data_IF_242600001464
#
_entry.id   IF_242600001464
#
_cell.length_a   1.000
_cell.length_b   1.000
_cell.length_c   1.000
_cell.angle_alpha   90.00
_cell.angle_beta   90.00
_cell.angle_gamma   90.00
#
_symmetry.space_group_name_H-M   'P 1'
#
loop_
_entity.id
_entity.type
_entity.pdbx_description
1 polymer ?
#
# COMPACT_ATOMS: atom_id res chain seq x y z
N UNK A 1 -75.01 -9.84 54.73
CA UNK A 1 -73.71 -10.40 54.70
C UNK A 1 -73.26 -11.09 53.30
N UNK A 2 -72.84 -10.96 52.56
CA UNK A 2 -72.20 -11.70 51.14
C UNK A 2 -71.79 -10.69 50.77
N UNK A 3 -70.12 -10.75 50.82
CA UNK A 3 -69.21 -9.41 50.06
C UNK A 3 -68.61 -10.28 48.58
N UNK A 4 -68.79 -9.09 47.58
CA UNK A 4 -68.14 -9.24 46.14
C UNK A 4 -66.81 -9.01 46.40
N UNK A 5 -65.83 -10.54 45.81
CA UNK A 5 -64.33 -9.92 45.72
C UNK A 5 -64.28 -9.90 44.88
N UNK A 6 -64.62 -9.02 43.52
CA UNK A 6 -63.68 -8.92 42.72
C UNK A 6 -61.36 -9.47 42.51
N UNK A 7 -61.69 -10.25 41.79
CA UNK A 7 -60.13 -10.81 41.52
C UNK A 7 -60.24 -10.51 39.86
N UNK A 8 -59.53 -9.26 40.47
CA UNK A 8 -58.16 -8.50 39.22
C UNK A 8 -57.20 -9.27 38.48
N UNK A 9 -57.44 -10.06 37.75
CA UNK A 9 -56.35 -10.71 37.01
C UNK A 9 -55.38 -9.73 36.39
N UNK A 10 -54.39 -9.27 36.80
CA UNK A 10 -52.96 -8.22 36.43
C UNK A 10 -52.18 -9.34 35.16
N UNK A 11 -52.26 -9.27 34.10
CA UNK A 11 -51.73 -10.16 33.11
C UNK A 11 -50.52 -9.01 32.86
N UNK A 12 -49.47 -9.59 33.45
CA UNK A 12 -47.98 -8.78 33.53
C UNK A 12 -47.35 -9.04 32.18
N UNK A 13 -47.69 -8.76 31.18
CA UNK A 13 -46.75 -9.05 29.93
C UNK A 13 -45.01 -9.12 29.92
N UNK A 14 -44.57 -9.72 30.21
CA UNK A 14 -42.92 -9.52 30.18
C UNK A 14 -42.93 -9.69 28.69
N UNK A 15 -42.57 -8.30 28.82
CA UNK A 15 -42.13 -8.22 27.40
C UNK A 15 -40.26 -8.07 27.27
N UNK A 16 -40.10 -10.18 27.28
CA UNK A 16 -38.53 -10.53 27.21
C UNK A 16 -38.10 -9.83 25.77
N UNK A 17 -37.66 -8.63 26.28
CA UNK A 17 -36.35 -8.37 24.93
C UNK A 17 -35.68 -9.38 25.03
N UNK A 18 -35.93 -10.08 24.29
CA UNK A 18 -34.33 -11.16 23.18
C UNK A 18 -33.41 -10.63 22.98
N UNK A 19 -32.70 -10.45 24.03
CA UNK A 19 -31.03 -10.08 23.52
C UNK A 19 -30.31 -11.09 23.00
N UNK A 20 -30.78 -10.98 21.08
CA UNK A 20 -30.20 -12.18 20.52
C UNK A 20 -28.53 -11.72 20.70
N UNK A 21 -28.00 -12.95 20.94
CA UNK A 21 -26.65 -13.11 21.02
C UNK A 21 -25.66 -12.39 20.28
N UNK A 22 -24.98 -11.47 20.59
CA UNK A 22 -24.11 -10.58 19.56
C UNK A 22 -23.05 -12.03 19.15
N UNK A 23 -23.34 -11.55 17.77
CA UNK A 23 -22.08 -12.27 17.28
C UNK A 23 -20.81 -12.22 17.61
N UNK A 24 -20.15 -13.28 18.03
CA UNK A 24 -19.30 -13.17 18.28
C UNK A 24 -17.72 -12.29 17.81
N UNK A 25 -17.37 -11.30 18.12
CA UNK A 25 -16.30 -10.32 17.26
C UNK A 25 -15.18 -11.11 16.90
N UNK A 26 -14.93 -11.49 16.21
CA UNK A 26 -14.06 -12.12 15.57
C UNK A 26 -12.51 -11.17 15.92
N UNK A 27 -11.26 -11.90 16.66
CA UNK A 27 -10.40 -11.12 17.33
C UNK A 27 -9.52 -11.40 16.19
N UNK A 28 -8.93 -10.33 15.80
CA UNK A 28 -7.99 -10.05 14.45
C UNK A 28 -6.13 -9.85 15.12
N UNK A 29 -6.12 -9.38 16.58
CA UNK A 29 -5.24 -9.19 17.62
C UNK A 29 -3.64 -10.31 17.00
N UNK A 30 -4.09 -11.29 16.52
CA UNK A 30 -2.60 -12.42 16.51
C UNK A 30 -2.29 -11.80 14.80
N UNK A 31 -3.26 -11.89 14.18
CA UNK A 31 -3.23 -11.38 12.41
C UNK A 31 -2.30 -9.91 12.24
N UNK A 32 -3.23 -9.29 13.00
CA UNK A 32 -2.35 -7.77 13.03
C UNK A 32 -1.01 -7.66 14.03
N UNK A 33 -0.69 -8.53 14.56
CA UNK A 33 0.65 -8.19 15.55
C UNK A 33 1.48 -9.26 14.29
N UNK A 34 1.11 -9.92 13.20
CA UNK A 34 1.35 -10.80 12.30
C UNK A 34 2.55 -10.08 11.21
N UNK A 35 1.13 -9.05 10.46
CA UNK A 35 1.20 -7.96 9.63
C UNK A 35 1.92 -7.03 10.47
N UNK A 36 2.19 -6.31 11.32
CA UNK A 36 3.25 -5.60 11.75
C UNK A 36 4.69 -5.57 11.91
N UNK A 37 4.66 -7.27 12.83
CA UNK A 37 5.71 -7.78 12.66
C UNK A 37 6.60 -8.50 11.01
N UNK A 38 5.79 -8.28 10.02
CA UNK A 38 5.82 -8.52 8.87
C UNK A 38 6.24 -10.27 8.62
N UNK A 39 5.85 -11.15 9.44
CA UNK A 39 5.84 -12.51 9.23
C UNK A 39 5.02 -12.83 8.26
N UNK A 40 5.56 -13.49 7.04
CA UNK A 40 5.11 -13.92 6.59
C UNK A 40 3.93 -15.67 6.38
N UNK A 41 5.07 -16.28 7.29
CA UNK A 41 4.28 -17.68 7.69
C UNK A 41 2.95 -17.33 8.86
N UNK A 42 3.15 -16.48 9.34
CA UNK A 42 2.18 -16.31 10.58
C UNK A 42 0.98 -15.58 10.08
N UNK A 43 1.47 -14.49 9.33
CA UNK A 43 0.22 -14.15 8.27
C UNK A 43 -0.70 -14.82 7.85
N UNK A 44 -0.41 -15.92 6.38
CA UNK A 44 -0.43 -16.80 6.31
C UNK A 44 -1.43 -17.87 7.05
N UNK A 45 -0.81 -18.03 8.03
CA UNK A 45 -1.84 -19.51 9.07
C UNK A 45 -2.42 -18.38 9.65
N UNK A 46 -2.56 -16.97 10.34
CA UNK A 46 -3.60 -16.72 11.21
C UNK A 46 -4.97 -16.28 9.97
N UNK A 47 -4.44 -15.42 9.01
CA UNK A 47 -5.60 -15.34 7.79
C UNK A 47 -6.27 -16.37 7.43
N UNK A 48 -6.06 -17.80 7.31
CA UNK A 48 -6.52 -18.99 7.11
C UNK A 48 -7.48 -19.67 7.79
N UNK A 49 -7.16 -18.83 8.98
CA UNK A 49 -8.03 -19.29 10.70
C UNK A 49 -9.36 -18.62 10.95
N UNK A 50 -9.23 -17.12 10.18
CA UNK A 50 -10.39 -16.40 10.34
C UNK A 50 -10.87 -16.16 8.64
N UNK A 51 -12.20 -15.91 9.00
CA UNK A 51 -13.43 -15.22 8.05
C UNK A 51 -12.99 -13.65 7.72
N UNK A 52 -11.82 -13.68 6.74
CA UNK A 52 -11.46 -12.45 6.82
C UNK A 52 -12.42 -11.94 5.05
N UNK A 53 -13.00 -11.20 5.11
CA UNK A 53 -13.51 -10.34 3.32
C UNK A 53 -12.48 -10.18 2.36
N UNK A 54 -12.93 -10.38 1.44
CA UNK A 54 -12.07 -10.73 -0.13
C UNK A 54 -11.39 -9.30 -0.53
N UNK A 55 -12.24 -7.94 0.20
CA UNK A 55 -11.58 -7.03 0.22
C UNK A 55 -10.09 -6.75 1.05
N UNK A 56 -10.10 -7.54 2.28
CA UNK A 56 -9.08 -7.72 3.18
C UNK A 56 -7.98 -8.36 2.89
N UNK A 57 -8.85 -9.79 2.36
CA UNK A 57 -8.11 -10.62 1.48
C UNK A 57 -6.69 -9.79 0.33
N UNK A 58 -7.48 -9.06 0.05
CA UNK A 58 -6.44 -8.71 -1.09
C UNK A 58 -5.67 -7.98 -0.86
N UNK A 59 -6.10 -6.88 -0.10
CA UNK A 59 -4.67 -5.92 0.87
C UNK A 59 -3.77 -6.80 1.32
N UNK A 60 -3.86 -7.56 2.32
CA UNK A 60 -2.73 -8.62 3.10
C UNK A 60 -2.22 -9.12 1.89
N UNK A 61 -3.19 -9.94 0.83
CA UNK A 61 -2.16 -10.28 -0.42
C UNK A 61 -1.54 -9.61 -0.94
N UNK A 62 -1.37 -7.75 -1.38
CA UNK A 62 -1.04 -6.93 -1.54
C UNK A 62 0.46 -6.53 -0.77
N UNK A 63 -0.26 -6.42 0.95
CA UNK A 63 1.31 -6.20 1.31
C UNK A 63 2.09 -7.42 1.25
N UNK A 64 1.59 -8.46 1.23
CA UNK A 64 2.70 -9.88 1.64
C UNK A 64 3.35 -9.52 0.50
N UNK A 65 2.98 -9.41 -0.77
CA UNK A 65 4.34 -8.77 -1.86
C UNK A 65 5.03 -7.55 -1.79
N UNK A 66 4.32 -6.80 -1.12
CA UNK A 66 5.58 -5.49 -0.46
C UNK A 66 6.45 -5.82 0.41
N UNK A 67 6.28 -7.21 1.82
CA UNK A 67 7.30 -7.49 1.92
C UNK A 67 8.53 -8.18 1.34
N UNK A 68 7.81 -8.66 0.31
CA UNK A 68 9.05 -9.63 -0.65
C UNK A 68 10.09 -8.94 -1.41
N UNK A 69 9.06 -7.77 -1.45
CA UNK A 69 10.29 -7.18 -2.28
C UNK A 69 9.71 -6.67 -3.91
N UNK A 70 7.98 -7.26 -3.93
CA UNK A 70 8.12 -8.07 -5.73
C UNK A 70 6.84 -7.02 -6.34
N UNK A 71 7.66 -5.37 -6.14
CA UNK A 71 6.76 -3.87 -7.30
C UNK A 71 5.63 -4.03 -7.75
N UNK A 72 6.39 -4.95 -8.97
CA UNK A 72 5.96 -5.59 -10.55
C UNK A 72 4.68 -6.17 -9.89
N UNK A 73 5.07 -6.97 -9.25
CA UNK A 73 3.77 -8.28 -8.65
C UNK A 73 2.61 -7.69 -8.06
N UNK A 74 2.89 -6.59 -7.08
CA UNK A 74 1.81 -5.36 -6.35
C UNK A 74 1.21 -4.90 -7.85
N UNK A 75 1.76 -4.09 -8.67
CA UNK A 75 0.94 -3.80 -9.73
C UNK A 75 0.28 -4.57 -10.53
N UNK A 76 0.72 -5.88 -10.90
CA UNK A 76 -0.22 -6.84 -11.82
C UNK A 76 -1.52 -7.12 -10.74
N UNK A 77 -1.39 -7.73 -9.34
CA UNK A 77 -2.04 -8.00 -8.79
C UNK A 77 -3.28 -6.83 -8.38
N UNK A 78 -2.90 -5.45 -8.48
CA UNK A 78 -3.46 -4.20 -7.90
C UNK A 78 -4.72 -4.13 -9.37
N UNK A 79 -4.33 -4.44 -10.38
CA UNK A 79 -4.90 -3.73 -11.52
C UNK A 79 -6.56 -3.75 -11.45
N UNK A 80 -7.08 -5.06 -10.66
CA UNK A 80 -8.83 -5.11 -10.96
C UNK A 80 -9.00 -4.48 -9.34
N UNK A 81 -7.97 -4.04 -8.24
CA UNK A 81 -8.62 -3.11 -6.99
C UNK A 81 -8.63 -1.75 -7.47
N UNK A 82 -7.82 -1.16 -8.59
CA UNK A 82 -7.47 0.08 -8.71
C UNK A 82 -9.37 0.64 -9.33
N UNK A 83 -9.30 -0.40 -10.26
CA UNK A 83 -10.83 -0.61 -10.71
C UNK A 83 -11.88 -0.15 -10.13
N UNK A 84 -11.90 -1.47 -9.09
CA UNK A 84 -13.10 -1.25 -8.20
C UNK A 84 -12.51 -0.33 -6.75
N UNK A 85 -11.92 0.75 -6.57
CA UNK A 85 -11.08 1.56 -5.38
C UNK A 85 -12.63 1.98 -5.04
N UNK A 86 -13.24 2.59 -5.06
CA UNK A 86 -14.74 3.23 -5.20
C UNK A 86 -15.50 2.15 -3.90
N UNK A 87 -15.31 0.78 -3.89
CA UNK A 87 -15.74 -0.13 -3.27
C UNK A 87 -15.34 -0.32 -2.14
N UNK A 88 -13.92 0.31 -1.92
CA UNK A 88 -13.48 0.04 -0.38
C UNK A 88 -13.36 0.96 0.35
N UNK A 89 -13.61 0.50 1.61
CA UNK A 89 -13.85 1.76 2.63
C UNK A 89 -12.69 3.16 2.75
N UNK A 90 -12.65 3.71 3.37
CA UNK A 90 -11.41 4.85 3.48
C UNK A 90 -10.08 4.05 4.14
N UNK A 91 -10.32 3.49 5.23
CA UNK A 91 -8.96 3.00 5.38
C UNK A 91 -8.34 1.98 4.92
N UNK A 92 -9.05 0.84 3.92
CA UNK A 92 -8.74 0.49 2.84
C UNK A 92 -7.84 1.06 1.93
N UNK A 93 -8.41 2.19 1.60
CA UNK A 93 -8.05 2.96 0.62
C UNK A 93 -6.90 3.64 0.92
N UNK A 94 -6.79 4.40 2.14
CA UNK A 94 -5.53 4.20 2.86
C UNK A 94 -4.37 3.97 2.67
N UNK A 95 -4.41 2.28 2.93
CA UNK A 95 -3.56 1.01 3.13
C UNK A 95 -3.24 0.67 1.65
N UNK A 96 -4.22 0.98 0.58
CA UNK A 96 -3.85 0.76 -0.74
C UNK A 96 -2.78 1.81 -1.35
N UNK A 97 -3.08 3.03 -1.49
CA UNK A 97 -2.63 4.05 -1.79
C UNK A 97 -1.47 4.12 -1.53
N UNK A 98 -0.94 3.62 0.02
CA UNK A 98 0.80 3.81 0.57
C UNK A 98 0.94 2.00 -0.12
N UNK A 99 0.63 1.26 -0.64
CA UNK A 99 1.06 -0.14 -1.41
C UNK A 99 1.47 0.32 -2.63
N UNK A 100 0.36 1.32 -3.12
CA UNK A 100 0.38 1.43 -4.76
C UNK A 100 1.67 2.43 -4.87
N UNK A 101 1.94 3.51 -3.96
CA UNK A 101 2.88 4.62 -4.39
C UNK A 101 4.11 3.88 -4.54
N UNK A 102 4.37 3.33 -3.53
CA UNK A 102 5.63 2.31 -3.07
C UNK A 102 5.68 1.60 -4.78
N UNK A 103 5.06 0.54 -5.12
CA UNK A 103 4.83 -0.30 -5.93
C UNK A 103 5.28 0.57 -7.43
N UNK A 104 4.56 1.69 -7.61
CA UNK A 104 4.28 2.53 -9.11
C UNK A 104 5.51 3.37 -9.18
N UNK A 105 5.72 4.05 -7.94
CA UNK A 105 7.49 4.83 -7.63
C UNK A 105 8.33 4.00 -8.40
N UNK A 106 9.16 2.39 -8.07
CA UNK A 106 10.15 1.88 -8.42
C UNK A 106 10.23 1.74 -10.39
N UNK A 107 9.16 1.37 -10.82
CA UNK A 107 9.26 1.39 -12.75
C UNK A 107 9.19 2.84 -12.93
N UNK A 108 8.54 3.64 -12.56
CA UNK A 108 8.05 4.81 -13.30
C UNK A 108 9.62 5.91 -13.37
N UNK A 109 9.93 5.54 -11.58
CA UNK A 109 11.62 6.28 -11.46
C UNK A 109 12.73 6.07 -12.16
N UNK A 110 12.48 4.60 -12.52
CA UNK A 110 13.35 3.75 -13.31
C UNK A 110 13.08 4.46 -14.70
N UNK A 111 12.41 4.20 -15.39
CA UNK A 111 11.60 4.91 -17.18
C UNK A 111 12.27 6.84 -16.90
N UNK A 112 11.71 7.32 -15.97
CA UNK A 112 11.96 8.93 -16.25
C UNK A 112 13.65 8.71 -15.92
N UNK A 113 14.48 8.25 -15.56
CA UNK A 113 15.89 8.37 -14.89
C UNK A 113 16.66 7.76 -16.12
N UNK A 114 15.81 6.82 -17.02
CA UNK A 114 16.84 6.03 -17.44
C UNK A 114 17.78 6.53 -19.06
N UNK A 115 17.11 7.87 -19.55
CA UNK A 115 18.33 8.41 -20.36
C UNK A 115 18.83 9.04 -19.96
N UNK A 116 18.78 9.65 -18.93
CA UNK A 116 19.94 10.07 -17.83
C UNK A 116 21.14 9.26 -17.04
N UNK A 117 20.79 8.36 -16.77
CA UNK A 117 21.67 7.05 -16.27
C UNK A 117 22.73 6.51 -17.31
N UNK A 118 21.96 6.75 -19.05
CA UNK A 118 22.83 5.98 -19.78
C UNK A 118 24.21 6.98 -20.61
N UNK A 119 23.46 8.03 -20.35
CA UNK A 119 24.68 9.32 -20.52
C UNK A 119 25.65 9.32 -19.24
N UNK A 120 25.46 9.14 -18.19
CA UNK A 120 26.66 8.22 -17.21
C UNK A 120 27.27 7.15 -17.42
N UNK A 121 27.41 6.93 -18.57
CA UNK A 121 28.09 5.49 -19.33
C UNK A 121 29.22 5.75 -20.40
N UNK A 122 29.18 6.99 -20.50
CA UNK A 122 30.25 7.29 -21.58
C UNK A 122 31.26 8.23 -20.73
N UNK A 123 32.70 7.73 -21.53
CA UNK A 123 33.23 8.41 -21.04
C UNK A 123 33.90 10.26 -20.53
N UNK A 124 32.61 10.73 -21.33
CA UNK A 124 32.24 12.02 -20.83
C UNK A 124 31.14 12.21 -20.33
N UNK A 125 31.67 12.58 -19.22
CA UNK A 125 29.80 12.82 -18.24
C UNK A 125 30.01 14.35 -17.29
N UNK A 126 28.94 14.79 -17.43
CA UNK A 126 28.45 16.18 -16.81
C UNK A 126 26.84 16.19 -17.12
N UNK A 127 25.84 15.17 -16.40
CA UNK A 127 24.79 16.09 -16.06
C UNK A 127 24.83 15.50 -14.84
N UNK A 128 24.21 16.71 -14.05
CA UNK A 128 23.73 16.33 -12.75
C UNK A 128 22.35 16.02 -12.20
N UNK A 129 22.32 15.05 -11.29
CA UNK A 129 20.53 15.41 -10.15
C UNK A 129 19.76 16.15 -10.53
N UNK A 130 20.04 17.49 -10.42
CA UNK A 130 19.51 18.32 -10.44
C UNK A 130 18.25 18.40 -11.87
N UNK A 131 18.75 17.84 -13.19
CA UNK A 131 18.38 17.91 -14.17
C UNK A 131 17.50 17.05 -14.67
N UNK A 132 16.44 16.41 -13.52
CA UNK A 132 15.92 15.35 -13.58
C UNK A 132 14.50 16.37 -13.17
N UNK A 133 13.24 16.84 -13.75
CA UNK A 133 12.13 17.19 -13.86
C UNK A 133 11.11 16.52 -13.86
N UNK A 134 10.79 15.70 -12.59
CA UNK A 134 10.19 15.15 -13.09
C UNK A 134 8.34 15.94 -12.80
N UNK A 135 8.23 17.24 -12.72
CA UNK A 135 7.42 17.99 -12.42
C UNK A 135 7.07 17.91 -14.14
N UNK A 136 8.01 18.17 -14.88
CA UNK A 136 7.53 18.23 -16.60
C UNK A 136 7.00 16.66 -16.78
N UNK A 137 6.96 15.58 -16.08
CA UNK A 137 6.16 14.57 -16.10
C UNK A 137 5.13 14.11 -15.84
N UNK A 138 4.37 15.46 -14.77
CA UNK A 138 3.15 15.58 -14.66
C UNK A 138 1.94 15.41 -15.54
N UNK A 139 2.43 16.05 -17.20
CA UNK A 139 2.17 16.57 -18.09
C UNK A 139 2.37 15.73 -18.79
N UNK A 140 1.93 14.99 -20.16
CA UNK A 140 2.00 13.89 -20.68
C UNK A 140 2.96 14.52 -21.81
N UNK A 141 4.47 13.98 -21.63
CA UNK A 141 5.60 13.84 -22.32
C UNK A 141 6.25 13.03 -22.38
N UNK A 142 7.48 13.67 -23.97
CA UNK A 142 8.16 12.50 -24.55
C UNK A 142 9.54 11.96 -23.18
N UNK A 143 9.54 10.28 -23.05
CA UNK A 143 10.13 9.86 -22.06
C UNK A 143 9.67 9.69 -20.97
N UNK A 144 9.19 10.13 -20.44
CA UNK A 144 7.89 9.83 -19.04
C UNK A 144 7.26 8.40 -19.20
N UNK A 145 6.83 8.56 -18.41
CA UNK A 145 6.17 7.33 -17.63
C UNK A 145 4.52 7.13 -17.60
N UNK A 146 3.98 8.09 -19.22
CA UNK A 146 2.69 8.43 -19.24
C UNK A 146 1.28 7.14 -19.02
N UNK A 147 2.24 5.90 -19.47
CA UNK A 147 1.12 4.88 -19.27
C UNK A 147 0.76 4.74 -17.68
N UNK A 148 1.81 4.62 -16.86
CA UNK A 148 1.66 3.98 -15.53
C UNK A 148 1.22 4.86 -14.51
N UNK A 149 1.72 6.50 -15.09
CA UNK A 149 1.31 7.71 -14.28
C UNK A 149 -0.56 7.64 -14.10
N UNK A 150 -1.02 7.52 -15.76
CA UNK A 150 -2.20 7.70 -15.78
C UNK A 150 -2.84 6.19 -15.07
N UNK A 151 -2.29 5.49 -14.97
CA UNK A 151 -2.95 3.54 -14.28
C UNK A 151 -3.12 4.15 -12.94
N UNK A 152 -2.35 5.25 -12.32
CA UNK A 152 -2.45 5.78 -10.47
C UNK A 152 -3.36 6.81 -10.48
N UNK A 153 -3.34 7.92 -11.54
CA UNK A 153 -4.15 9.10 -11.38
C UNK A 153 -5.28 9.39 -10.51
N UNK A 154 -6.02 8.31 -10.77
CA UNK A 154 -7.25 7.97 -9.37
C UNK A 154 -7.09 7.59 -7.78
N UNK A 155 -5.59 7.55 -7.18
CA UNK A 155 -5.81 7.13 -6.29
C UNK A 155 -4.15 7.80 -5.53
N UNK A 156 -3.70 8.22 -6.90
CA UNK A 156 -2.21 9.10 -6.41
C UNK A 156 -2.26 10.22 -6.66
N UNK A 157 -1.91 11.70 -5.87
CA UNK A 157 -1.75 12.87 -6.47
C UNK A 157 -0.43 12.48 -7.05
N UNK A 158 -0.58 13.28 -8.92
CA UNK A 158 0.96 13.42 -9.35
C UNK A 158 2.03 14.05 -8.66
N UNK A 159 1.47 15.32 -7.85
CA UNK A 159 2.07 16.04 -6.84
C UNK A 159 2.76 15.36 -5.56
N UNK A 160 2.03 13.97 -5.32
CA UNK A 160 2.55 13.13 -4.12
C UNK A 160 3.88 12.28 -4.92
N UNK A 161 3.28 11.93 -5.99
CA UNK A 161 4.07 10.73 -6.92
C UNK A 161 5.57 11.52 -7.32
N UNK A 162 5.19 13.00 -7.91
CA UNK A 162 6.26 13.50 -7.95
C UNK A 162 7.43 14.04 -6.63
N UNK A 163 6.90 13.95 -5.79
CA UNK A 163 7.55 14.05 -3.95
C UNK A 163 8.55 13.15 -3.68
N UNK A 164 7.83 11.28 -4.01
CA UNK A 164 8.51 10.62 -3.89
C UNK A 164 9.73 10.31 -5.06
N UNK A 165 9.65 10.33 -6.09
CA UNK A 165 10.28 10.37 -7.24
C UNK A 165 11.76 11.25 -7.39
N UNK A 166 11.43 12.67 -6.56
CA UNK A 166 12.42 13.44 -6.27
C UNK A 166 13.35 12.87 -4.58
N UNK A 167 12.90 12.03 -4.44
CA UNK A 167 13.40 11.53 -2.68
C UNK A 167 14.03 10.42 -2.97
N UNK A 168 13.73 9.94 -4.30
CA UNK A 168 14.32 8.50 -4.78
C UNK A 168 15.56 8.90 -5.20
N UNK A 169 15.56 10.22 -5.91
CA UNK A 169 16.61 10.31 -6.72
C UNK A 169 17.54 11.08 -5.92
N UNK A 170 17.52 11.79 -4.98
CA UNK A 170 17.97 12.08 -3.98
C UNK A 170 19.14 10.99 -3.15
N UNK A 171 18.40 9.62 -2.62
CA UNK A 171 18.88 8.83 -2.12
C UNK A 171 19.49 7.99 -3.08
N UNK A 172 19.46 8.00 -4.85
CA UNK A 172 20.12 7.45 -5.48
C UNK A 172 21.66 7.77 -5.72
N UNK A 173 22.61 6.97 -5.02
CA UNK A 173 23.79 7.07 -5.30
C UNK A 173 24.44 7.45 -6.83
N UNK A 174 23.62 6.94 -7.72
CA UNK A 174 24.07 6.59 -9.10
C UNK A 174 23.55 7.97 -9.99
N UNK A 175 22.55 8.53 -9.18
CA UNK A 175 22.32 10.34 -9.80
C UNK A 175 23.26 11.36 -9.13
N UNK A 176 22.87 11.42 -7.75
CA UNK A 176 23.73 11.75 -6.26
C UNK A 176 25.06 11.50 -6.78
N UNK A 177 25.94 11.89 -7.81
CA UNK A 177 27.30 11.66 -7.56
C UNK A 177 28.04 13.13 -6.73
N UNK A 178 28.64 12.65 -5.65
CA UNK A 178 29.23 13.43 -4.97
C UNK A 178 30.36 12.85 -4.96
N UNK A 179 31.72 14.25 -5.10
CA UNK A 179 33.18 13.77 -5.13
C UNK A 179 33.53 12.56 -4.35
N UNK A 180 32.63 12.26 -3.04
CA UNK A 180 32.61 11.79 -1.95
C UNK A 180 32.50 10.11 -2.84
N UNK A 181 31.65 9.90 -3.74
CA UNK A 181 30.95 8.60 -4.35
C UNK A 181 31.32 8.52 -5.83
N UNK A 182 32.03 8.94 -6.03
CA UNK A 182 32.79 8.76 -7.42
C UNK A 182 34.08 8.20 -7.41
N UNK A 183 34.79 8.25 -6.25
CA UNK A 183 35.96 7.50 -5.77
C UNK A 183 35.63 5.97 -5.29
N UNK A 184 36.23 4.83 -6.28
CA UNK A 184 36.23 3.60 -5.48
C UNK A 184 35.52 2.69 -6.18
N UNK A 185 34.16 1.78 -5.17
CA UNK A 185 33.48 0.93 -5.82
C UNK A 185 31.82 1.28 -6.21
N UNK A 186 31.59 2.34 -6.14
CA UNK A 186 30.46 2.81 -6.01
C UNK A 186 30.16 3.41 -7.40
N UNK A 187 30.92 4.27 -7.67
CA UNK A 187 31.07 4.29 -9.19
C UNK A 187 30.76 3.43 -9.95
N UNK A 188 31.65 2.32 -9.81
CA UNK A 188 31.33 1.41 -10.58
C UNK A 188 30.05 0.20 -10.23
N UNK A 189 30.03 0.07 -9.55
CA UNK A 189 28.09 -0.68 -9.16
C UNK A 189 27.37 0.70 -9.89
N UNK A 190 27.05 1.88 -10.34
CA UNK A 190 26.20 2.19 -10.84
C UNK A 190 26.16 2.49 -12.88
N UNK A 191 27.60 2.73 -12.82
CA UNK A 191 28.29 2.14 -14.25
C UNK A 191 27.98 0.95 -14.36
N UNK A 192 27.76 -0.17 -13.76
CA UNK A 192 27.42 -1.93 -14.02
C UNK A 192 26.26 -2.13 -14.18
N UNK A 193 25.09 -1.58 -13.32
CA UNK A 193 23.77 -1.21 -13.65
C UNK A 193 23.35 -1.18 -15.17
N UNK A 194 23.52 -2.76 -15.58
CA UNK A 194 23.93 -2.94 -17.37
C UNK A 194 22.38 -3.51 -17.49
N UNK A 195 21.40 -4.16 -16.65
CA UNK A 195 19.92 -5.41 -16.63
C UNK A 195 19.71 -5.24 -15.30
N UNK A 196 18.24 -5.19 -15.66
CA UNK A 196 17.03 -5.73 -14.21
C UNK A 196 16.77 -5.13 -13.20
N UNK A 197 17.93 -4.64 -12.45
CA UNK A 197 16.95 -4.20 -11.25
C UNK A 197 17.61 -2.64 -10.46
N UNK A 198 16.96 -1.88 -9.93
CA UNK A 198 18.07 -1.59 -9.22
C UNK A 198 17.98 -1.79 -7.93
N UNK A 199 19.33 -2.36 -7.50
CA UNK A 199 19.99 -3.34 -6.36
C UNK A 199 19.80 -2.10 -5.30
N UNK A 200 19.36 -1.29 -5.30
CA UNK A 200 19.41 -0.38 -4.04
C UNK A 200 17.59 0.11 -3.93
N UNK A 201 17.17 -0.03 -2.76
CA UNK A 201 15.58 0.36 -2.36
C UNK A 201 15.57 1.75 -2.05
N UNK A 202 15.64 2.30 -2.58
CA UNK A 202 15.66 4.05 -2.66
C UNK A 202 14.54 4.58 -2.24
N UNK A 203 13.26 4.08 -1.53
CA UNK A 203 12.87 4.29 -1.38
C UNK A 203 11.72 3.09 0.03
N UNK A 204 11.50 3.76 1.41
CA UNK A 204 10.93 2.07 2.37
C UNK A 204 9.85 2.09 2.24
N UNK A 205 9.56 0.38 2.24
CA UNK A 205 8.12 -0.20 2.25
C UNK A 205 7.27 0.46 2.85
N UNK A 206 5.84 0.79 2.88
CA UNK A 206 4.83 0.84 3.94
C UNK A 206 4.94 0.37 4.93
N UNK A 207 4.26 0.78 5.82
CA UNK A 207 4.65 -0.12 7.45
C UNK A 207 3.21 0.73 8.18
N UNK A 208 2.62 -0.13 8.41
CA UNK A 208 1.00 0.15 8.75
C UNK A 208 1.07 0.02 10.60
N UNK A 209 0.87 0.16 11.83
CA UNK A 209 0.24 0.39 12.70
C UNK A 209 -0.60 -0.14 12.92
N UNK A 210 -0.78 -0.66 14.63
CA UNK A 210 -2.03 -1.45 14.88
C UNK A 210 -3.25 -0.88 14.74
N UNK A 211 -3.49 0.09 15.22
CA UNK A 211 -4.81 0.79 14.96
C UNK A 211 -5.47 0.88 13.20
N UNK A 212 -4.24 1.61 12.31
CA UNK A 212 -4.30 1.07 11.18
C UNK A 212 -5.09 -0.45 10.59
N UNK A 213 -4.10 -1.34 10.73
CA UNK A 213 -5.31 -2.49 10.65
C UNK A 213 -6.25 -2.72 11.26
N UNK A 214 -6.28 -2.69 12.82
CA UNK A 214 -7.30 -3.04 12.94
C UNK A 214 -8.35 -2.31 12.72
N UNK A 215 -8.29 -0.61 12.28
CA UNK A 215 -9.60 -0.22 11.21
C UNK A 215 -9.60 -0.70 10.09
N UNK A 216 -9.22 -1.66 9.48
CA UNK A 216 -9.25 -1.99 8.07
C UNK A 216 -10.39 -3.56 8.14
N UNK A 217 -9.93 -4.28 9.75
CA UNK A 217 -11.17 -5.09 10.28
C UNK A 217 -12.52 -4.84 10.88
N UNK A 218 -12.89 -3.90 11.72
CA UNK A 218 -13.34 -3.33 12.20
C UNK A 218 -14.37 -2.79 10.94
N UNK A 219 -14.47 -2.30 9.84
CA UNK A 219 -15.10 -2.03 9.27
C UNK A 219 -16.01 -3.14 8.06
N UNK A 220 -15.61 -4.39 8.57
CA UNK A 220 -16.08 -5.37 8.14
C UNK A 220 -17.13 -5.89 8.51
N UNK A 221 -17.45 -5.01 9.88
CA UNK A 221 -18.80 -5.25 10.96
C UNK A 221 -20.48 -4.76 10.15
N UNK A 222 -20.64 -3.90 9.38
CA UNK A 222 -21.38 -3.27 8.69
C UNK A 222 -22.17 -3.65 8.06
N UNK A 223 -21.72 -5.04 6.86
CA UNK A 223 -22.50 -5.15 5.89
C UNK A 223 -22.82 -7.09 6.21
N UNK A 224 -23.92 -7.13 6.95
CA UNK A 224 -24.99 -8.65 6.43
C UNK A 224 -26.08 -7.84 6.26
N UNK A 225 -27.04 -8.13 5.39
CA UNK A 225 -28.12 -7.62 5.28
C UNK A 225 -29.21 -8.63 6.48
#
# INVERSE_FOLDING_TARGET
MRKFTSIVITFILLSACGSQPSKPQIDHTRLIAALIAQNNPLIKAERNKLKISTKNRNIINLYQLTINDKPYEVISNSQVLLKNLHHYNLHQQIILKQLLLWAYAHPIYRQETAKQIRILQRESLLVAPSQIDFLLCESENDGCSNALRAQVSHVINPKELTEILTQMAENDPCINLSDENLAGDFGNQCLASRKGDLKINLISKPQFLFDQWQAIFDAQVINTP
#
